data_IF_082240111246
#
_entry.id   IF_082240111246
#
_cell.length_a   1.000
_cell.length_b   1.000
_cell.length_c   1.000
_cell.angle_alpha   90.00
_cell.angle_beta   90.00
_cell.angle_gamma   90.00
#
_symmetry.space_group_name_H-M   'P 1'
#
loop_
_entity.id
_entity.type
_entity.pdbx_description
1 polymer ?
#
# COMPACT_ATOMS: atom_id res chain seq x y z
N UNK A 1 -6.72 -6.48 -10.19
CA UNK A 1 -6.83 -5.22 -9.90
C UNK A 1 -6.52 -4.01 -11.09
N UNK A 2 -7.18 -3.04 -11.86
CA UNK A 2 -7.40 -2.82 -12.66
C UNK A 2 -6.43 -1.68 -13.31
N UNK A 3 -5.67 -0.59 -11.83
CA UNK A 3 -5.17 0.46 -12.10
C UNK A 3 -3.10 0.15 -11.19
N UNK A 4 -2.77 -1.62 -11.45
CA UNK A 4 -1.99 -1.25 -11.19
C UNK A 4 -0.38 -0.44 -11.72
N UNK A 5 -0.91 -0.20 -12.95
CA UNK A 5 0.34 -0.16 -13.59
C UNK A 5 0.41 1.49 -13.51
N UNK A 6 -0.84 1.86 -13.72
CA UNK A 6 -1.07 3.64 -13.89
C UNK A 6 -0.74 4.67 -12.19
N UNK A 7 -0.91 3.87 -11.01
CA UNK A 7 -0.62 3.87 -9.60
C UNK A 7 0.76 3.80 -9.95
N UNK A 8 1.88 2.98 -10.40
CA UNK A 8 3.26 2.99 -10.38
C UNK A 8 3.59 3.72 -11.23
N UNK A 9 3.25 3.50 -12.13
CA UNK A 9 3.30 5.32 -13.23
C UNK A 9 3.44 6.63 -12.46
N UNK A 10 2.04 7.30 -12.36
CA UNK A 10 1.74 8.30 -11.74
C UNK A 10 2.50 8.20 -10.26
N UNK A 11 2.65 7.46 -9.39
CA UNK A 11 3.48 7.81 -8.17
C UNK A 11 4.88 7.94 -8.52
N UNK A 12 5.77 7.15 -9.84
CA UNK A 12 6.75 7.68 -9.85
C UNK A 12 6.86 9.08 -10.54
N UNK A 13 6.25 9.44 -11.15
CA UNK A 13 6.25 10.76 -11.83
C UNK A 13 5.99 11.98 -10.44
N UNK A 14 5.36 11.65 -9.54
CA UNK A 14 4.89 12.45 -8.20
C UNK A 14 6.13 12.91 -7.21
N UNK A 15 6.85 11.38 -7.20
CA UNK A 15 7.91 11.14 -6.45
C UNK A 15 9.54 11.58 -7.13
N UNK A 16 9.50 11.85 -8.53
CA UNK A 16 10.62 12.84 -9.31
C UNK A 16 10.43 14.14 -8.80
N UNK A 17 9.46 14.61 -9.18
CA UNK A 17 8.68 15.81 -8.61
C UNK A 17 8.88 16.20 -6.98
N UNK A 18 8.68 15.48 -6.35
CA UNK A 18 9.06 16.06 -4.71
C UNK A 18 10.46 16.23 -4.62
N UNK A 19 10.88 15.10 -4.72
CA UNK A 19 12.75 14.60 -5.16
C UNK A 19 13.39 15.33 -6.10
N UNK A 20 13.02 16.27 -6.82
CA UNK A 20 13.55 17.23 -7.62
C UNK A 20 14.97 17.66 -7.19
N UNK A 21 14.84 18.42 -5.78
CA UNK A 21 16.31 18.65 -4.64
C UNK A 21 17.14 17.78 -4.13
N UNK A 22 16.53 16.50 -4.89
CA UNK A 22 17.56 15.61 -3.90
C UNK A 22 18.88 15.25 -4.77
N UNK A 23 19.91 15.51 -4.47
CA UNK A 23 21.43 15.18 -5.13
C UNK A 23 21.35 13.87 -5.46
N UNK A 24 21.25 12.85 -4.83
CA UNK A 24 21.27 11.32 -4.48
C UNK A 24 20.05 11.01 -4.32
N UNK A 25 19.35 10.30 -5.48
CA UNK A 25 17.86 9.17 -5.72
C UNK A 25 18.02 8.56 -6.68
N UNK A 26 17.24 6.74 -6.09
CA UNK A 26 17.66 5.86 -7.38
C UNK A 26 15.86 5.56 -6.99
N UNK A 27 15.53 5.89 -8.70
CA UNK A 27 13.72 5.15 -8.43
C UNK A 27 13.73 4.06 -9.25
N UNK A 28 13.80 2.85 -8.86
CA UNK A 28 12.97 1.65 -9.36
C UNK A 28 11.73 1.43 -9.69
N UNK A 29 11.52 0.97 -11.00
CA UNK A 29 10.11 0.73 -11.15
C UNK A 29 9.43 -0.72 -11.92
N UNK A 30 8.46 -1.32 -11.46
CA UNK A 30 7.97 -2.76 -12.27
C UNK A 30 6.64 -2.80 -12.86
N UNK A 31 6.49 -2.54 -13.88
CA UNK A 31 4.81 -3.17 -14.20
C UNK A 31 4.57 -3.38 -15.10
N UNK A 32 3.82 -4.29 -15.67
CA UNK A 32 3.44 -4.90 -16.77
C UNK A 32 3.73 -3.94 -18.30
N UNK A 33 3.77 -2.40 -18.28
CA UNK A 33 4.14 -2.16 -19.70
C UNK A 33 5.41 -1.94 -19.79
N UNK A 34 6.51 -2.50 -19.39
CA UNK A 34 8.01 -1.88 -19.76
C UNK A 34 8.66 -3.71 -19.77
N UNK A 35 10.00 -3.49 -20.33
CA UNK A 35 10.46 -4.87 -20.45
C UNK A 35 10.79 -5.46 -19.56
N UNK A 36 11.48 -4.60 -18.44
CA UNK A 36 11.55 -5.21 -17.00
C UNK A 36 10.34 -5.65 -16.36
N UNK A 37 9.82 -6.17 -17.12
CA UNK A 37 8.35 -6.74 -15.86
C UNK A 37 8.41 -7.14 -14.62
N UNK A 38 7.80 -7.14 -13.86
CA UNK A 38 7.76 -7.81 -12.60
C UNK A 38 7.88 -9.13 -12.37
N UNK A 39 8.84 -9.78 -12.32
CA UNK A 39 8.90 -11.44 -12.57
C UNK A 39 9.70 -10.88 -10.95
N UNK A 40 9.32 -12.51 -10.51
CA UNK A 40 10.71 -12.32 -9.16
C UNK A 40 11.64 -12.25 -9.00
N UNK A 41 12.57 -12.87 -10.25
CA UNK A 41 13.91 -12.60 -9.65
C UNK A 41 14.40 -11.11 -10.44
N UNK A 42 13.52 -10.48 -11.17
CA UNK A 42 13.87 -8.99 -11.17
C UNK A 42 13.43 -8.06 -10.02
N UNK A 43 12.19 -8.47 -9.88
CA UNK A 43 11.88 -7.52 -8.32
C UNK A 43 12.90 -7.74 -7.45
N UNK A 44 13.75 -9.02 -7.19
CA UNK A 44 14.11 -9.48 -5.96
C UNK A 44 15.64 -8.84 -6.37
N UNK A 45 16.61 -8.61 -7.05
CA UNK A 45 17.21 -8.23 -7.54
C UNK A 45 17.45 -6.63 -7.39
N UNK A 46 16.43 -5.92 -7.87
CA UNK A 46 16.40 -4.45 -7.93
C UNK A 46 15.40 -4.12 -6.56
N UNK A 47 15.42 -5.20 -5.32
CA UNK A 47 15.52 -4.57 -4.10
C UNK A 47 16.75 -5.07 -3.40
N UNK A 48 17.49 -6.17 -3.88
CA UNK A 48 18.58 -6.35 -3.48
C UNK A 48 20.12 -5.11 -3.62
N UNK A 49 19.40 -4.38 -4.60
CA UNK A 49 20.42 -3.34 -5.61
C UNK A 49 20.09 -2.08 -4.66
N UNK A 50 18.82 -1.67 -4.34
CA UNK A 50 18.64 -0.93 -3.11
C UNK A 50 18.92 -1.04 -2.13
N UNK A 51 19.58 -2.30 -1.04
CA UNK A 51 19.21 -2.85 0.00
C UNK A 51 20.96 -2.23 0.18
N UNK A 52 21.17 -2.54 -1.12
CA UNK A 52 23.08 -2.43 -0.81
C UNK A 52 23.33 -1.35 -0.86
N UNK A 53 22.76 -0.47 -1.59
CA UNK A 53 23.16 1.14 -1.74
C UNK A 53 22.41 1.67 -0.68
N UNK A 54 21.66 1.87 0.23
CA UNK A 54 21.00 2.33 1.17
C UNK A 54 22.02 2.57 2.75
N UNK A 55 22.26 4.15 2.82
CA UNK A 55 23.26 4.21 4.18
C UNK A 55 22.51 5.21 5.05
N UNK A 56 22.80 5.03 6.23
CA UNK A 56 22.35 5.73 7.62
C UNK A 56 21.67 6.91 7.52
N UNK A 57 22.16 7.37 6.10
CA UNK A 57 21.55 9.09 5.73
C UNK A 57 20.27 8.94 5.08
N UNK A 58 20.05 7.95 4.21
CA UNK A 58 18.77 7.59 3.60
C UNK A 58 17.61 7.10 3.76
N UNK A 59 16.59 7.92 3.31
CA UNK A 59 15.37 6.89 2.96
C UNK A 59 15.06 6.04 1.85
N UNK A 60 14.46 4.42 2.43
CA UNK A 60 14.12 4.11 1.33
C UNK A 60 12.30 3.63 1.37
N UNK A 61 12.05 4.01 0.27
CA UNK A 61 10.19 3.67 0.40
C UNK A 61 9.70 2.62 -0.94
N UNK A 62 9.41 1.65 -0.38
CA UNK A 62 8.80 0.36 -1.12
C UNK A 62 7.28 0.59 -1.29
N UNK A 63 7.20 0.86 -2.68
CA UNK A 63 5.47 0.70 -3.02
C UNK A 63 4.97 -0.67 -3.38
N UNK A 64 4.46 -1.51 -3.42
CA UNK A 64 3.45 -2.73 -3.86
C UNK A 64 2.15 -2.10 -4.26
N UNK A 65 1.45 -2.74 -5.72
CA UNK A 65 -0.24 -2.43 -5.49
C UNK A 65 0.06 -3.81 -6.50
N UNK A 66 -1.02 -4.82 -6.01
CA UNK A 66 -1.40 -5.49 -7.15
C UNK A 66 -2.11 -6.57 -5.76
N UNK A 67 -2.18 -7.98 -6.19
CA UNK A 67 -2.87 -9.40 -5.65
C UNK A 67 -1.88 -9.61 -4.44
N UNK A 68 -2.28 -10.16 -3.20
CA UNK A 68 -1.66 -10.73 -2.38
C UNK A 68 -2.76 -11.72 -1.42
N UNK A 69 -2.08 -13.12 -1.12
CA UNK A 69 -2.84 -13.95 -0.72
C UNK A 69 -2.36 -14.94 0.38
N UNK A 70 -2.40 -15.41 1.77
CA UNK A 70 -1.78 -16.19 2.40
C UNK A 70 -1.37 -17.50 2.07
N UNK A 71 -0.50 -17.44 1.97
CA UNK A 71 0.13 -18.78 1.77
C UNK A 71 0.07 -19.95 3.16
N UNK A 72 -1.02 -20.63 2.92
CA UNK A 72 -1.09 -22.13 3.91
C UNK A 72 -0.50 -22.71 4.70
N UNK A 73 0.97 -23.29 4.02
CA UNK A 73 1.71 -23.48 4.94
C UNK A 73 3.02 -22.83 5.49
N UNK A 74 3.62 -21.81 5.21
CA UNK A 74 4.41 -21.07 5.92
C UNK A 74 3.40 -20.32 6.80
N UNK A 75 2.28 -19.88 6.43
CA UNK A 75 1.33 -18.54 7.21
C UNK A 75 2.08 -17.54 6.95
N UNK A 76 2.15 -16.79 5.74
CA UNK A 76 2.37 -15.51 5.37
C UNK A 76 1.80 -14.74 4.20
N UNK A 77 1.81 -13.63 4.48
CA UNK A 77 1.13 -13.05 3.00
C UNK A 77 2.69 -12.98 2.00
N UNK A 78 2.15 -13.66 0.88
CA UNK A 78 2.36 -13.14 -0.35
C UNK A 78 2.27 -12.08 -1.32
N UNK A 79 2.96 -11.53 -1.92
CA UNK A 79 2.68 -10.27 -2.97
C UNK A 79 2.81 -11.25 -4.03
N UNK A 80 1.73 -11.24 -5.16
CA UNK A 80 1.70 -11.88 -6.24
C UNK A 80 2.88 -10.35 -7.20
N UNK A 81 3.37 -11.67 -8.18
CA UNK A 81 3.99 -10.67 -9.24
C UNK A 81 3.58 -11.81 -10.45
N UNK A 82 3.91 -11.41 -11.38
CA UNK A 82 3.58 -11.45 -13.21
C UNK A 82 3.33 -12.94 -13.07
N UNK A 83 4.57 -13.96 -12.76
CA UNK A 83 5.08 -14.92 -12.62
C UNK A 83 4.65 -15.95 -11.33
N UNK A 84 3.75 -14.83 -10.36
CA UNK A 84 3.21 -15.88 -9.18
C UNK A 84 2.04 -17.00 -10.19
N UNK A 85 2.30 -18.59 -9.26
CA UNK A 85 1.65 -19.33 -9.55
C UNK A 85 0.41 -19.77 -8.01
N UNK A 86 -0.89 -19.58 -8.30
CA UNK A 86 -1.44 -19.51 -7.31
C UNK A 86 -1.28 -20.97 -6.71
N UNK A 87 -0.65 -22.02 -6.96
CA UNK A 87 -0.85 -23.59 -6.30
C UNK A 87 0.57 -23.70 -5.69
N UNK A 88 1.78 -22.35 -6.42
CA UNK A 88 2.59 -22.65 -5.26
C UNK A 88 2.88 -21.30 -5.02
N UNK A 89 2.33 -20.97 -4.03
CA UNK A 89 2.60 -19.06 -3.74
C UNK A 89 3.70 -18.90 -3.29
N UNK A 90 4.62 -20.20 -2.39
CA UNK A 90 5.99 -19.72 -1.61
C UNK A 90 7.14 -19.61 -2.75
N UNK A 91 6.89 -20.33 -3.62
CA UNK A 91 8.45 -20.32 -4.59
C UNK A 91 8.31 -19.76 -5.54
N UNK A 92 6.86 -19.25 -5.90
CA UNK A 92 6.56 -18.09 -7.24
C UNK A 92 6.17 -16.91 -6.83
N UNK A 93 5.82 -16.58 -5.60
CA UNK A 93 5.12 -15.20 -4.92
C UNK A 93 6.57 -15.05 -4.33
N UNK A 94 6.06 -13.29 -4.16
CA UNK A 94 7.12 -12.77 -2.86
C UNK A 94 7.26 -12.87 -1.62
N UNK A 95 7.71 -13.33 -0.81
CA UNK A 95 6.94 -13.05 1.07
C UNK A 95 6.86 -11.69 1.52
N UNK A 96 5.98 -11.12 1.73
CA UNK A 96 6.06 -10.03 2.32
C UNK A 96 7.07 -9.70 3.75
N UNK A 97 7.53 -11.06 3.91
CA UNK A 97 8.59 -10.96 5.46
C UNK A 97 9.83 -10.84 4.68
N UNK A 98 10.26 -11.20 3.69
CA UNK A 98 11.93 -11.01 2.79
C UNK A 98 11.41 -9.60 2.49
N UNK A 99 10.28 -9.15 2.18
CA UNK A 99 10.83 -7.57 2.08
C UNK A 99 11.02 -6.89 3.14
N UNK A 100 10.57 -6.78 4.47
CA UNK A 100 10.70 -6.53 5.55
C UNK A 100 11.95 -6.93 6.25
N UNK A 101 12.50 -8.01 6.00
CA UNK A 101 13.62 -8.52 6.13
C UNK A 101 14.64 -7.67 5.83
N UNK A 102 14.94 -7.35 4.56
CA UNK A 102 15.82 -6.33 3.73
C UNK A 102 15.57 -4.98 3.81
N UNK A 103 14.47 -4.50 4.61
CA UNK A 103 14.28 -3.32 4.57
C UNK A 103 15.09 -3.22 6.30
N UNK A 104 15.09 -3.76 7.01
CA UNK A 104 16.21 -3.90 8.40
C UNK A 104 17.01 -4.73 7.94
N UNK A 105 17.80 -5.10 7.10
CA UNK A 105 19.07 -5.23 6.77
C UNK A 105 19.58 -4.16 5.94
N UNK A 106 18.67 -2.64 5.64
CA UNK A 106 19.08 -1.80 4.61
C UNK A 106 20.05 -0.87 5.54
N UNK A 107 20.86 -0.08 4.94
CA UNK A 107 21.36 0.85 6.08
C UNK A 107 20.53 2.20 6.35
N UNK A 108 19.32 2.29 5.37
CA UNK A 108 18.63 3.41 5.50
C UNK A 108 18.03 3.94 7.01
N UNK A 109 18.04 5.44 7.05
CA UNK A 109 17.55 5.63 7.98
C UNK A 109 15.99 5.28 8.52
N UNK A 110 15.44 6.01 7.48
CA UNK A 110 14.02 5.89 7.81
C UNK A 110 13.55 4.79 6.27
N UNK A 111 12.47 3.76 6.61
CA UNK A 111 12.24 2.81 5.92
C UNK A 111 10.11 2.76 5.93
N UNK A 112 10.01 3.25 4.52
CA UNK A 112 8.19 3.28 4.64
C UNK A 112 8.47 2.32 3.80
N UNK A 113 7.08 1.43 4.29
CA UNK A 113 6.65 0.55 2.85
C UNK A 113 5.23 0.39 3.02
N UNK A 114 4.73 0.79 1.66
CA UNK A 114 3.10 1.21 1.22
C UNK A 114 2.31 -0.14 0.65
N UNK A 115 1.36 -0.32 1.04
CA UNK A 115 1.07 -1.47 0.33
C UNK A 115 -0.61 -1.75 0.06
N UNK A 116 -0.67 -0.98 -1.20
CA UNK A 116 -2.31 -1.31 -1.70
C UNK A 116 -2.49 -2.68 -2.16
N UNK A 117 -2.54 -4.04 -1.82
CA UNK A 117 -3.52 -4.89 -2.01
C UNK A 117 -4.46 -5.64 -1.34
N UNK A 118 -5.34 -6.01 -2.28
CA UNK A 118 -6.33 -6.84 -2.00
C UNK A 118 -6.13 -8.30 -0.93
N UNK A 119 -6.03 -8.29 0.17
CA UNK A 119 -6.29 -9.37 0.81
C UNK A 119 -8.05 -9.93 1.05
N UNK A 120 -8.30 -11.27 0.64
CA UNK A 120 -9.45 -11.53 0.73
C UNK A 120 -9.86 -11.79 2.00
N UNK A 121 -10.08 -10.49 2.69
CA UNK A 121 -10.44 -10.33 4.20
C UNK A 121 -9.78 -8.85 4.76
N UNK A 122 -9.93 -7.47 4.09
CA UNK A 122 -9.49 -6.40 4.32
C UNK A 122 -9.38 -5.43 5.69
N UNK A 123 -8.11 -5.00 6.00
CA UNK A 123 -8.05 -4.03 7.04
C UNK A 123 -7.18 -2.94 7.01
N UNK A 124 -7.04 -1.95 7.41
CA UNK A 124 -6.19 -1.18 7.35
C UNK A 124 -5.67 -0.36 8.55
N UNK A 125 -4.22 -0.95 8.89
CA UNK A 125 -3.76 -1.08 10.47
C UNK A 125 -2.88 0.10 10.30
N UNK A 126 -2.95 1.22 11.21
CA UNK A 126 -1.74 1.86 11.96
C UNK A 126 -0.68 1.52 12.88
N UNK A 127 0.72 1.66 12.33
CA UNK A 127 1.12 1.10 13.35
C UNK A 127 2.35 1.63 14.26
N UNK A 128 2.05 3.23 13.93
CA UNK A 128 3.07 4.15 14.87
C UNK A 128 2.18 4.10 16.44
N UNK A 129 0.99 3.93 16.42
CA UNK A 129 0.73 3.91 18.02
C UNK A 129 0.49 2.72 18.72
N UNK A 130 1.40 1.77 18.21
CA UNK A 130 1.16 0.37 18.58
C UNK A 130 2.28 0.33 20.12
N UNK A 131 3.08 1.35 20.68
CA UNK A 131 3.07 1.89 21.86
C UNK A 131 1.74 1.91 22.98
N UNK A 132 1.44 0.61 23.51
CA UNK A 132 0.69 0.34 24.32
C UNK A 132 -1.25 0.34 24.20
N UNK A 133 -1.78 -0.43 24.56
CA UNK A 133 -3.35 -0.44 24.79
C UNK A 133 -4.24 0.15 23.57
N UNK A 134 -4.70 -0.96 22.81
CA UNK A 134 -5.84 -1.18 22.07
C UNK A 134 -5.59 -2.57 21.30
N UNK A 135 -7.03 -2.99 23.07
CA UNK A 135 -7.62 -4.39 22.55
C UNK A 135 -8.43 -4.19 21.46
N UNK A 136 -7.60 -4.92 19.99
CA UNK A 136 -8.86 -5.12 18.64
C UNK A 136 -9.92 -6.21 19.31
N UNK A 137 -10.79 -6.07 18.73
CA UNK A 137 -12.02 -7.04 18.80
C UNK A 137 -12.03 -8.35 18.24
N UNK A 138 -12.71 -9.27 18.85
CA UNK A 138 -12.25 -10.77 18.31
C UNK A 138 -12.94 -11.22 17.11
N UNK A 139 -14.01 -10.04 16.30
CA UNK A 139 -14.87 -10.17 15.29
C UNK A 139 -14.23 -9.23 13.97
N UNK A 140 -12.61 -8.77 14.70
CA UNK A 140 -11.90 -7.99 13.23
C UNK A 140 -10.83 -9.23 13.05
N UNK A 141 -10.66 -10.40 13.93
CA UNK A 141 -9.38 -11.15 13.79
C UNK A 141 -9.92 -12.15 13.14
N UNK A 142 -10.35 -12.59 12.22
CA UNK A 142 -10.93 -13.78 10.91
C UNK A 142 -9.71 -13.71 9.64
N UNK A 143 -8.67 -12.81 9.64
CA UNK A 143 -7.93 -12.34 8.59
C UNK A 143 -6.67 -12.83 8.77
N UNK A 144 -5.82 -12.71 7.59
CA UNK A 144 -4.32 -12.23 7.59
C UNK A 144 -3.50 -11.09 8.60
N UNK A 145 -4.48 -10.27 8.72
CA UNK A 145 -4.65 -9.18 10.04
C UNK A 145 -3.37 -9.39 11.30
N UNK A 146 -3.79 -10.79 12.00
CA UNK A 146 -2.48 -11.35 13.19
C UNK A 146 -1.46 -11.23 12.51
N UNK A 147 -1.13 -12.11 11.76
CA UNK A 147 0.57 -12.35 11.06
C UNK A 147 0.77 -11.04 10.36
N UNK A 148 0.28 -10.50 9.69
CA UNK A 148 0.83 -9.09 9.12
C UNK A 148 1.23 -8.25 10.71
N UNK A 149 0.09 -8.14 11.37
CA UNK A 149 0.70 -7.09 12.56
C UNK A 149 1.88 -7.72 13.03
N UNK A 150 1.80 -8.75 13.82
CA UNK A 150 2.95 -9.61 14.51
C UNK A 150 4.58 -9.01 13.70
N UNK A 151 4.23 -9.50 12.02
CA UNK A 151 5.18 -9.21 11.11
C UNK A 151 6.02 -7.82 11.27
N UNK A 152 5.16 -6.98 11.17
CA UNK A 152 5.03 -5.46 11.03
C UNK A 152 5.52 -4.94 12.52
N UNK A 153 5.24 -5.25 13.55
CA UNK A 153 5.85 -5.06 14.72
C UNK A 153 7.21 -5.46 15.26
N UNK A 154 7.55 -6.83 14.43
CA UNK A 154 8.76 -7.21 14.54
C UNK A 154 9.84 -6.60 14.10
N UNK A 155 9.51 -5.91 12.86
CA UNK A 155 9.71 -5.21 12.13
C UNK A 155 10.86 -3.45 12.79
N UNK A 156 8.81 -3.19 13.01
CA UNK A 156 9.26 -1.96 13.69
C UNK A 156 10.04 -2.20 14.75
N UNK A 157 9.94 -2.78 15.67
CA UNK A 157 11.12 -3.11 16.81
C UNK A 157 12.51 -3.18 16.64
N UNK A 158 12.73 -3.34 15.65
CA UNK A 158 14.27 -3.63 14.97
C UNK A 158 14.84 -2.25 14.07
N UNK A 159 13.94 -1.10 14.04
CA UNK A 159 14.27 -0.30 13.44
C UNK A 159 13.78 1.08 13.87
N UNK A 160 14.98 1.88 14.07
CA UNK A 160 14.33 3.40 14.54
C UNK A 160 13.39 4.35 13.71
N UNK A 161 13.05 3.96 12.46
CA UNK A 161 12.79 4.74 11.20
C UNK A 161 11.67 4.13 10.30
N UNK A 162 10.72 2.91 10.90
CA UNK A 162 10.23 2.26 10.27
C UNK A 162 8.56 2.53 10.64
N UNK A 163 7.78 3.01 8.99
CA UNK A 163 6.84 3.25 8.63
C UNK A 163 5.97 2.42 7.64
N UNK A 164 4.90 1.74 8.26
CA UNK A 164 3.73 0.76 7.24
C UNK A 164 2.92 1.28 7.33
N UNK A 165 2.26 1.23 5.82
CA UNK A 165 0.72 1.59 5.38
C UNK A 165 0.33 0.53 4.57
N UNK A 166 -0.67 -0.20 5.10
CA UNK A 166 -1.68 -1.38 4.30
C UNK A 166 -3.00 -0.52 4.26
N UNK A 167 -3.25 -1.33 2.81
CA UNK A 167 -4.99 -0.50 1.99
C UNK A 167 -4.84 -2.12 1.54
N UNK A 168 -6.45 -2.02 1.44
CA UNK A 168 -7.20 -3.47 0.58
C UNK A 168 -8.18 -2.79 0.24
N UNK A 169 -8.05 -1.99 -1.67
CA UNK A 169 -9.14 -1.43 -2.16
C UNK A 169 -9.86 -2.48 -2.71
N UNK A 170 -11.08 -2.75 -1.92
CA UNK A 170 -12.36 -3.21 -3.01
C UNK A 170 -13.27 -2.43 -3.59
N UNK A 171 -12.79 -0.88 -4.20
CA UNK A 171 -13.59 -0.10 -4.33
C UNK A 171 -13.37 0.51 -5.97
N UNK A 172 -12.70 -0.22 -6.30
CA UNK A 172 -12.33 0.33 -7.93
C UNK A 172 -13.79 -0.29 -8.50
N UNK A 173 -14.30 -0.54 -8.30
CA UNK A 173 -15.62 -0.92 -9.03
C UNK A 173 -16.85 0.30 -8.72
N UNK A 174 -16.71 1.27 -8.06
CA UNK A 174 -17.51 2.28 -8.24
C UNK A 174 -17.17 3.72 -9.42
N UNK A 175 -18.47 3.59 -10.37
CA UNK A 175 -18.07 4.02 -11.74
C UNK A 175 -17.68 5.65 -11.63
N UNK A 176 -18.06 6.29 -10.35
CA UNK A 176 -17.45 7.73 -10.16
C UNK A 176 -15.73 7.34 -9.68
N UNK A 177 -15.27 5.92 -9.90
CA UNK A 177 -13.43 6.32 -9.42
C UNK A 177 -13.45 5.86 -10.91
N UNK A 178 -13.88 5.10 -12.19
CA UNK A 178 -13.23 4.82 -13.33
C UNK A 178 -12.83 5.76 -13.86
N UNK A 179 -13.04 6.84 -13.77
CA UNK A 179 -12.69 8.21 -13.98
C UNK A 179 -11.01 8.62 -13.90
N UNK A 180 -10.74 8.30 -12.85
CA UNK A 180 -9.66 8.80 -12.00
C UNK A 180 -8.62 7.61 -12.16
N UNK A 181 -8.92 6.02 -12.41
CA UNK A 181 -8.01 5.34 -12.93
C UNK A 181 -6.64 5.01 -12.17
N UNK A 182 -7.40 5.10 -10.63
CA UNK A 182 -6.11 4.69 -9.85
C UNK A 182 -6.73 3.75 -9.06
N UNK A 183 -5.96 3.48 -7.63
CA UNK A 183 -6.10 2.84 -6.52
C UNK A 183 -7.10 3.80 -5.92
N UNK A 184 -8.15 3.95 -4.91
CA UNK A 184 -8.29 4.86 -3.91
C UNK A 184 -7.22 5.29 -2.59
N UNK A 185 -6.83 4.54 -2.09
CA UNK A 185 -5.81 4.84 -1.06
C UNK A 185 -4.26 5.31 -2.20
N UNK A 186 -3.66 4.98 -3.56
CA UNK A 186 -2.72 4.81 -3.97
C UNK A 186 -3.12 6.64 -4.38
N UNK A 187 -4.24 6.89 -5.40
CA UNK A 187 -4.72 8.36 -5.60
C UNK A 187 -4.41 9.38 -4.27
N UNK A 188 -4.57 9.34 -3.32
CA UNK A 188 -4.47 10.34 -2.02
C UNK A 188 -2.73 10.04 -1.93
N UNK A 189 -2.41 8.75 -1.73
CA UNK A 189 -0.91 9.09 -1.80
C UNK A 189 -0.14 9.25 -2.76
N UNK A 190 -0.24 9.76 -3.89
CA UNK A 190 0.16 10.52 -4.71
C UNK A 190 -0.20 12.04 -4.82
N UNK A 191 -1.52 12.10 -4.53
CA UNK A 191 -1.49 13.46 -3.63
C UNK A 191 -0.76 14.08 -2.53
N UNK A 192 -0.22 13.55 -1.49
CA UNK A 192 0.64 13.96 -1.00
C UNK A 192 2.15 14.28 -1.01
N UNK A 193 2.63 13.49 -2.54
CA UNK A 193 3.98 13.85 -2.74
C UNK A 193 3.58 15.03 -3.52
N UNK A 194 2.48 15.53 -4.09
CA UNK A 194 1.95 16.69 -5.04
C UNK A 194 1.83 17.66 -3.76
N UNK A 195 2.13 18.23 -2.89
CA UNK A 195 1.91 19.09 -1.66
C UNK A 195 0.49 19.10 -1.15
N UNK A 196 -0.32 18.26 -0.99
CA UNK A 196 -1.67 18.14 -1.30
C UNK A 196 -2.59 18.61 0.50
N UNK A 197 -1.30 17.22 1.00
CA UNK A 197 -0.92 16.83 2.32
C UNK A 197 -0.26 17.84 3.45
N UNK A 198 0.31 18.98 2.92
CA UNK A 198 1.62 19.56 3.54
C UNK A 198 0.25 20.53 4.36
N UNK A 199 1.34 20.98 5.40
CA UNK A 199 0.77 21.39 6.74
C UNK A 199 0.99 22.89 6.44
N UNK A 200 0.84 23.92 7.22
CA UNK A 200 0.84 25.51 7.15
C UNK A 200 2.38 25.88 6.77
N UNK A 201 3.53 25.16 7.46
CA UNK A 201 4.19 25.00 7.31
C UNK A 201 5.48 24.05 5.94
N UNK A 202 4.20 23.20 5.11
CA UNK A 202 4.69 23.18 3.99
C UNK A 202 5.19 22.09 4.21
N UNK A 203 4.89 21.15 5.48
CA UNK A 203 5.77 19.87 5.85
C UNK A 203 4.52 18.80 5.70
N UNK A 204 5.68 17.35 5.69
CA UNK A 204 4.79 16.25 5.40
C UNK A 204 5.62 15.09 6.13
N UNK A 205 5.20 14.80 7.66
CA UNK A 205 5.47 14.05 8.03
C UNK A 205 4.92 12.57 7.57
N UNK A 206 5.51 11.46 8.52
CA UNK A 206 4.51 10.35 8.04
C UNK A 206 3.13 10.14 8.71
N UNK A 207 3.00 11.14 10.14
CA UNK A 207 1.75 11.18 10.72
C UNK A 207 0.48 12.06 10.18
N UNK A 208 1.65 13.08 9.59
CA UNK A 208 0.54 14.31 8.45
C UNK A 208 0.23 13.03 7.13
N UNK A 209 0.85 12.61 6.37
CA UNK A 209 0.80 11.49 5.49
C UNK A 209 0.08 11.02 5.43
N UNK A 210 0.13 9.83 7.01
CA UNK A 210 -1.27 8.58 7.25
C UNK A 210 -2.49 9.20 7.52
N UNK A 211 -2.98 10.88 7.60
CA UNK A 211 -4.20 11.59 8.36
C UNK A 211 -4.31 12.19 7.18
N UNK A 212 -3.84 12.13 6.45
CA UNK A 212 -4.72 12.65 5.00
C UNK A 212 -4.83 11.48 4.29
N UNK A 213 -4.54 10.58 3.92
CA UNK A 213 -4.83 9.50 2.92
C UNK A 213 -5.80 9.08 3.71
N UNK A 214 -6.14 8.77 5.28
CA UNK A 214 -7.26 7.90 6.42
C UNK A 214 -8.33 8.85 5.81
N UNK A 215 -8.21 10.27 6.35
CA UNK A 215 -9.44 11.20 5.94
C UNK A 215 -9.99 11.43 4.92
N UNK A 216 -9.16 11.40 3.85
CA UNK A 216 -9.78 11.78 2.24
C UNK A 216 -10.52 10.36 1.79
N UNK A 217 -10.38 9.57 2.01
CA UNK A 217 -10.62 8.37 1.77
C UNK A 217 -11.42 7.69 2.26
N UNK A 218 -11.81 8.36 3.58
CA UNK A 218 -13.05 7.97 4.56
C UNK A 218 -13.80 9.00 3.72
N UNK A 219 -13.59 10.19 3.37
CA UNK A 219 -14.48 11.43 3.10
C UNK A 219 -15.49 11.19 1.92
N UNK A 220 -14.14 10.34 1.07
CA UNK A 220 -14.88 9.90 -0.42
C UNK A 220 -16.17 8.69 -0.11
N UNK A 221 -15.68 7.62 0.43
CA UNK A 221 -16.69 6.67 0.68
C UNK A 221 -17.69 6.77 1.66
N UNK A 222 -17.63 7.72 2.29
CA UNK A 222 -19.19 8.67 2.96
C UNK A 222 -20.10 9.14 2.05
N UNK A 223 -19.19 10.38 1.71
CA UNK A 223 -19.87 10.70 0.00
C UNK A 223 -20.91 9.30 -1.07
N UNK A 224 -19.74 8.88 -0.95
CA UNK A 224 -20.68 7.28 -2.54
C UNK A 224 -21.31 6.96 -1.21
N UNK A 225 -21.46 6.89 -0.32
CA UNK A 225 -22.52 5.60 0.49
C UNK A 225 -23.51 6.37 0.43
N UNK A 226 -23.48 7.29 0.76
CA UNK A 226 -24.81 8.25 1.16
C UNK A 226 -25.29 8.79 -0.05
N UNK A 227 -24.62 8.97 -1.42
CA UNK A 227 -25.45 8.68 -2.81
C UNK A 227 -25.78 7.63 -3.04
N UNK A 228 -25.16 6.25 -2.74
CA UNK A 228 -26.02 5.17 -3.11
C UNK A 228 -27.33 4.78 -2.02
N UNK A 229 -27.25 5.50 -0.95
CA UNK A 229 -28.30 4.78 -0.09
C UNK A 229 -29.21 5.84 -0.97
N UNK A 230 -29.28 7.27 -1.01
CA UNK A 230 -30.31 8.46 -1.70
C UNK A 230 -31.34 7.87 -3.32
N UNK A 231 -30.04 7.08 -3.97
CA UNK A 231 -30.35 6.27 -5.20
C UNK A 231 -31.24 5.72 -5.29
N UNK A 232 -30.81 4.15 -4.17
CA UNK A 232 -31.85 3.06 -3.73
C UNK A 232 -32.97 3.81 -2.93
N UNK A 233 -33.03 4.76 -2.66
CA UNK A 233 -34.25 5.31 -1.96
C UNK A 233 -35.59 5.92 -2.98
N UNK A 234 -34.75 6.54 -3.83
CA UNK A 234 -35.35 7.10 -5.35
C UNK A 234 -36.16 5.97 -6.06
N UNK A 235 -35.33 4.78 -6.39
CA UNK A 235 -35.81 3.44 -7.10
C UNK A 235 -37.06 3.00 -5.99
N UNK A 236 -36.57 2.68 -5.25
CA UNK A 236 -37.49 1.57 -4.18
C UNK A 236 -38.70 2.54 -4.00
N UNK A 237 -38.54 4.00 -4.01
CA UNK A 237 -40.10 4.65 -4.26
C UNK A 237 -40.51 4.86 -5.87
N UNK A 238 -39.91 3.98 -6.66
CA UNK A 238 -40.12 4.13 -8.31
C UNK A 238 -40.75 2.77 -8.56
N UNK A 239 -40.63 2.39 -7.54
CA UNK A 239 -41.20 0.47 -7.60
C UNK A 239 -40.29 -0.22 -8.81
N UNK A 240 -39.11 0.07 -8.54
CA UNK A 240 -38.03 -0.48 -9.18
C UNK A 240 -37.32 -1.75 -8.55
N UNK A 241 -36.67 -2.71 -8.54
CA UNK A 241 -36.13 -3.66 -7.27
C UNK A 241 -34.62 -3.35 -7.23
N UNK A 242 -33.79 -3.79 -6.55
CA UNK A 242 -32.26 -3.47 -6.51
C UNK A 242 -31.65 -4.76 -6.78
N UNK A 243 -30.61 -4.13 -7.45
CA UNK A 243 -29.74 -5.19 -8.57
C UNK A 243 -28.61 -5.49 -7.00
#
# INVERSE_FOLDING_TARGET
MNYCVNDCQELKAALESATKLFTNKTIIIHHDNIPESPLLDVVKNSLNQLVTQATKEDTMLIYFSGHSFLDKQIQQPILCLKNTQTNNLATTGLPLAEILQKLTESGAKYQFIFINACHSGGTSINFQHLSESKKLSELEISSIAPQLIELFWQTAAKSKGFYALLFCDNYEQYRKWKDIKHGLFTYFFIQCFLGKAADDLRIIDADILYKYIFNRSWEFLDKTNRQIRLINKQKTNCGEQDI
#
